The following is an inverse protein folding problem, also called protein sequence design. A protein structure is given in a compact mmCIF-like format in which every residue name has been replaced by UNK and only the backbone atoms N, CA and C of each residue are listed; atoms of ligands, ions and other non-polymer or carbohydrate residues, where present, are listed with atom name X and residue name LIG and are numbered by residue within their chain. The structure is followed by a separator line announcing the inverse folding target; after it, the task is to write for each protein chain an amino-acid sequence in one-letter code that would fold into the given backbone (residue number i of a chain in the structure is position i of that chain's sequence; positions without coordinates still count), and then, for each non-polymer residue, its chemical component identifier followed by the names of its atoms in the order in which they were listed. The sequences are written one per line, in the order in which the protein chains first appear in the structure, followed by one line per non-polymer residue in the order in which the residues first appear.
data_IF_213327516047
#
_entry.id   IF_213327516047
#
_cell.length_a   1.000
_cell.length_b   1.000
_cell.length_c   1.000
_cell.angle_alpha   90.00
_cell.angle_beta   90.00
_cell.angle_gamma   90.00
#
_symmetry.space_group_name_H-M   'P 1'
#
loop_
_entity.id
_entity.type
_entity.pdbx_description
1 polymer ?
#
# COMPACT_ATOMS: atom_id res chain seq x y z
N UNK A 1 -9.15 3.14 21.52
CA UNK A 1 -10.01 4.17 21.10
C UNK A 1 -9.53 5.50 20.15
N UNK A 2 -9.64 4.88 18.68
CA UNK A 2 -8.87 6.35 18.44
C UNK A 2 -10.20 6.87 16.97
N UNK A 3 -10.99 7.96 17.74
CA UNK A 3 -11.89 8.22 16.52
C UNK A 3 -11.34 9.30 16.09
N UNK A 4 -10.83 8.83 14.57
CA UNK A 4 -11.07 9.45 13.50
C UNK A 4 -12.07 10.51 13.48
N UNK A 5 -11.68 12.18 13.83
CA UNK A 5 -12.60 13.17 13.60
C UNK A 5 -13.05 13.53 12.04
N UNK A 6 -14.07 13.01 11.15
CA UNK A 6 -14.40 13.69 10.54
C UNK A 6 -15.02 14.84 10.07
N UNK A 7 -15.26 16.07 9.64
CA UNK A 7 -15.64 17.08 10.06
C UNK A 7 -16.87 17.12 8.99
N UNK A 8 -18.01 17.54 9.64
CA UNK A 8 -19.42 17.12 9.59
C UNK A 8 -19.64 18.30 7.99
N UNK A 9 -21.11 17.35 7.35
CA UNK A 9 -21.85 18.03 6.39
C UNK A 9 -23.34 17.50 7.43
N UNK A 10 -23.88 18.62 6.90
CA UNK A 10 -25.42 18.41 7.16
C UNK A 10 -26.50 17.49 6.46
N UNK A 11 -27.16 17.48 7.65
CA UNK A 11 -28.50 15.68 6.89
C UNK A 11 -29.42 17.04 5.91
N UNK A 12 -29.28 16.24 5.50
CA UNK A 12 -31.32 16.30 4.67
C UNK A 12 -32.17 15.08 4.23
N UNK A 13 -33.22 14.91 4.45
CA UNK A 13 -34.18 13.89 4.91
C UNK A 13 -34.63 13.48 3.83
N UNK A 14 -35.21 11.93 3.96
CA UNK A 14 -35.06 10.42 3.90
C UNK A 14 -36.59 10.99 3.06
N UNK A 15 -36.92 9.86 1.47
CA UNK A 15 -38.25 9.46 2.11
C UNK A 15 -38.36 7.99 2.08
N UNK A 16 -38.68 7.23 3.13
CA UNK A 16 -39.15 6.08 2.93
C UNK A 16 -39.60 5.43 1.43
N UNK A 17 -39.08 4.21 1.04
CA UNK A 17 -39.28 3.40 -0.17
C UNK A 17 -39.55 1.92 0.30
N UNK A 18 -40.07 1.09 -0.28
CA UNK A 18 -40.93 -0.14 0.14
C UNK A 18 -40.38 -1.04 -0.52
N UNK A 19 -40.26 -2.38 0.19
CA UNK A 19 -39.97 -3.73 -0.16
C UNK A 19 -40.16 -4.27 -1.42
N UNK A 20 -38.92 -3.88 -2.45
CA UNK A 20 -38.86 -4.99 -3.34
C UNK A 20 -38.02 -6.28 -3.01
N UNK A 21 -38.48 -7.23 -2.88
CA UNK A 21 -37.88 -8.41 -2.97
C UNK A 21 -37.32 -8.34 -4.71
N UNK A 22 -35.97 -7.93 -5.21
CA UNK A 22 -35.70 -8.47 -6.32
C UNK A 22 -34.23 -9.71 -5.97
N UNK A 23 -34.79 -11.01 -6.07
CA UNK A 23 -34.06 -11.97 -5.98
C UNK A 23 -33.03 -11.69 -7.35
N UNK A 24 -31.73 -10.85 -6.83
CA UNK A 24 -30.26 -10.75 -7.86
C UNK A 24 -30.17 -12.43 -8.53
N UNK A 25 -30.52 -12.56 -9.24
CA UNK A 25 -29.89 -14.12 -10.20
C UNK A 25 -28.68 -13.20 -11.11
N UNK A 26 -27.44 -14.09 -10.32
CA UNK A 26 -26.04 -13.57 -10.55
C UNK A 26 -26.32 -14.29 -11.96
N UNK A 27 -25.97 -13.30 -12.80
CA UNK A 27 -25.65 -13.66 -13.97
C UNK A 27 -25.05 -15.13 -14.63
N UNK A 28 -25.30 -16.02 -14.99
CA UNK A 28 -24.52 -17.61 -14.49
C UNK A 28 -23.92 -17.84 -16.09
N UNK A 29 -23.66 -16.62 -17.06
CA UNK A 29 -22.77 -16.67 -17.83
C UNK A 29 -21.22 -15.95 -17.83
N UNK A 30 -20.50 -15.67 -17.01
CA UNK A 30 -19.76 -15.66 -16.59
C UNK A 30 -18.16 -16.70 -16.99
N UNK A 31 -17.47 -16.62 -17.72
CA UNK A 31 -16.57 -17.86 -17.87
C UNK A 31 -15.62 -17.60 -16.72
N UNK A 32 -15.41 -18.51 -16.37
CA UNK A 32 -13.91 -18.71 -15.31
C UNK A 32 -12.71 -18.49 -15.98
N UNK A 33 -11.58 -17.65 -15.12
CA UNK A 33 -10.42 -17.28 -16.12
C UNK A 33 -9.73 -18.35 -16.43
N UNK A 34 -9.63 -18.58 -17.82
CA UNK A 34 -8.85 -19.72 -18.26
C UNK A 34 -7.03 -19.48 -18.26
N UNK A 35 -6.13 -18.52 -17.98
CA UNK A 35 -5.29 -18.39 -17.70
C UNK A 35 -4.68 -18.64 -17.05
N UNK A 36 -3.09 -19.36 -16.86
CA UNK A 36 -2.76 -20.00 -15.68
C UNK A 36 -2.52 -19.11 -14.45
N UNK A 37 -1.30 -19.21 -13.10
CA UNK A 37 -1.53 -18.30 -12.44
C UNK A 37 -0.40 -17.07 -12.66
N UNK A 38 0.68 -17.59 -13.52
CA UNK A 38 2.04 -16.66 -13.78
C UNK A 38 0.76 -15.34 -14.87
N UNK A 39 0.22 -16.42 -15.88
CA UNK A 39 -0.52 -15.19 -16.86
C UNK A 39 -1.41 -14.25 -16.26
N UNK A 40 -2.03 -14.30 -15.10
CA UNK A 40 -3.04 -13.40 -14.38
C UNK A 40 -1.50 -12.72 -13.43
N UNK A 41 -0.33 -13.17 -13.06
CA UNK A 41 0.31 -12.17 -12.13
C UNK A 41 0.96 -11.42 -13.34
N UNK A 42 1.33 -11.96 -14.69
CA UNK A 42 1.81 -11.04 -15.66
C UNK A 42 1.16 -10.06 -15.97
N UNK A 43 -0.49 -10.28 -16.38
CA UNK A 43 -1.51 -9.50 -16.93
C UNK A 43 -1.60 -8.45 -15.61
N UNK A 44 -1.64 -8.89 -14.51
CA UNK A 44 -1.97 -7.91 -12.84
C UNK A 44 -0.53 -6.69 -13.13
N UNK A 45 0.61 -7.08 -13.40
CA UNK A 45 1.98 -6.25 -13.23
C UNK A 45 2.01 -5.30 -14.49
N UNK A 46 1.90 -6.17 -15.65
CA UNK A 46 1.62 -5.39 -16.95
C UNK A 46 0.82 -3.86 -16.64
N UNK A 47 -0.62 -3.89 -16.67
CA UNK A 47 -1.84 -3.51 -16.57
C UNK A 47 -1.22 -2.36 -15.03
N UNK A 48 -0.83 -2.95 -13.55
CA UNK A 48 -0.24 -1.92 -13.12
C UNK A 48 0.67 -0.81 -13.48
N UNK A 49 1.82 -1.64 -14.25
CA UNK A 49 2.37 -0.73 -15.29
C UNK A 49 1.88 0.87 -15.97
N UNK A 50 0.72 0.26 -16.34
CA UNK A 50 -0.18 1.03 -17.50
C UNK A 50 -0.13 2.30 -16.94
N UNK A 51 -0.75 1.92 -15.40
CA UNK A 51 -1.25 3.23 -14.54
C UNK A 51 0.06 3.90 -14.15
N UNK A 52 0.90 3.34 -13.41
CA UNK A 52 2.68 3.83 -13.30
C UNK A 52 3.35 4.79 -14.13
N UNK A 53 2.77 4.61 -15.65
CA UNK A 53 3.34 5.36 -16.80
C UNK A 53 2.75 6.69 -17.19
N UNK A 54 1.13 5.99 -17.28
CA UNK A 54 0.22 6.95 -17.79
C UNK A 54 0.09 8.25 -16.94
N UNK A 55 -0.38 7.25 -15.85
CA UNK A 55 -0.78 8.66 -14.67
C UNK A 55 0.24 9.04 -13.89
N UNK A 56 1.16 9.17 -14.36
CA UNK A 56 2.72 9.88 -13.56
C UNK A 56 2.50 11.37 -14.59
N UNK A 57 3.02 12.32 -13.71
CA UNK A 57 3.19 13.75 -14.84
C UNK A 57 4.81 13.53 -15.52
N UNK A 58 4.56 14.05 -17.10
CA UNK A 58 5.71 13.53 -18.15
C UNK A 58 6.81 14.37 -17.64
N UNK A 59 6.27 15.66 -16.80
CA UNK A 59 7.54 17.02 -16.25
C UNK A 59 7.95 16.27 -15.04
N UNK A 60 7.00 16.09 -14.09
CA UNK A 60 7.56 15.74 -12.65
C UNK A 60 7.75 14.22 -12.71
N UNK A 61 7.37 13.45 -12.76
CA UNK A 61 7.31 12.38 -12.67
C UNK A 61 6.62 11.53 -11.47
N UNK A 62 5.58 12.61 -10.69
CA UNK A 62 4.96 12.10 -9.72
C UNK A 62 3.54 11.70 -10.18
N UNK A 63 3.04 10.87 -9.57
CA UNK A 63 2.01 9.76 -10.06
C UNK A 63 0.77 9.91 -9.19
N UNK A 64 -0.35 10.11 -9.88
CA UNK A 64 -1.77 10.61 -9.10
C UNK A 64 -2.17 9.41 -7.64
N UNK A 65 -2.90 10.32 -6.90
CA UNK A 65 -2.89 8.98 -5.95
C UNK A 65 -4.29 8.39 -6.75
N UNK A 66 -4.85 8.50 -7.31
CA UNK A 66 -6.10 7.57 -7.86
C UNK A 66 -6.31 8.10 -9.16
N UNK A 67 -6.99 7.40 -10.21
CA UNK A 67 -7.21 7.61 -11.31
C UNK A 67 -8.88 7.03 -12.19
N UNK A 68 -9.39 7.34 -12.97
CA UNK A 68 -10.47 6.60 -13.47
C UNK A 68 -9.77 5.61 -14.10
N UNK A 69 -10.75 4.48 -13.56
CA UNK A 69 -10.19 2.94 -14.07
C UNK A 69 -10.37 2.87 -15.82
N UNK A 70 -11.50 3.78 -16.40
CA UNK A 70 -11.41 3.87 -17.47
C UNK A 70 -12.07 5.61 -17.82
N UNK A 71 -11.67 5.73 -19.28
CA UNK A 71 -11.89 7.21 -19.94
C UNK A 71 -10.64 8.30 -18.98
N UNK A 72 -10.94 9.33 -19.20
CA UNK A 72 -10.00 10.44 -19.59
C UNK A 72 -9.90 10.96 -18.02
N UNK A 73 -8.71 10.99 -17.62
CA UNK A 73 -8.96 11.86 -15.65
C UNK A 73 -8.19 13.07 -15.72
N UNK A 74 -8.84 13.97 -15.82
CA UNK A 74 -8.13 15.39 -15.52
C UNK A 74 -7.57 15.80 -13.76
N UNK A 75 -8.01 14.77 -12.41
CA UNK A 75 -7.38 15.15 -11.82
C UNK A 75 -5.78 15.43 -11.24
N UNK A 76 -5.44 16.38 -10.80
CA UNK A 76 -3.79 16.54 -10.66
C UNK A 76 -3.27 16.09 -9.56
N UNK A 77 -3.72 15.56 -8.34
CA UNK A 77 -3.58 15.69 -6.95
C UNK A 77 -2.53 14.19 -7.24
N UNK A 78 -1.40 13.86 -7.09
CA UNK A 78 -0.47 13.22 -6.45
C UNK A 78 -0.33 12.64 -5.55
N UNK A 79 -0.04 11.33 -5.10
CA UNK A 79 0.32 10.58 -3.82
C UNK A 79 1.81 10.55 -3.55
N UNK A 80 2.10 11.13 -2.85
CA UNK A 80 3.63 10.54 -2.33
C UNK A 80 4.63 9.33 -1.98
N UNK A 81 3.25 8.48 -1.92
CA UNK A 81 3.04 7.46 -1.30
C UNK A 81 3.00 6.46 -2.68
N UNK A 82 2.58 6.95 -3.58
CA UNK A 82 1.70 6.61 -4.81
C UNK A 82 3.30 6.28 -5.66
N UNK A 83 3.85 7.57 -5.45
CA UNK A 83 5.36 7.90 -6.54
C UNK A 83 6.10 7.10 -6.38
N UNK A 84 6.37 6.39 -4.88
CA UNK A 84 7.10 5.46 -4.04
C UNK A 84 6.99 4.01 -4.76
N UNK A 85 6.11 3.54 -4.47
CA UNK A 85 5.23 2.48 -5.33
C UNK A 85 5.52 2.72 -6.69
N UNK A 86 5.44 3.93 -7.31
CA UNK A 86 5.67 3.69 -8.90
C UNK A 86 7.02 3.75 -9.46
N UNK A 87 7.90 3.94 -8.35
CA UNK A 87 9.62 3.90 -8.90
C UNK A 87 9.94 2.98 -8.81
N UNK A 88 9.29 1.49 -7.27
CA UNK A 88 9.59 -0.23 -7.56
C UNK A 88 9.12 -0.32 -8.63
N UNK A 89 7.56 0.06 -8.71
CA UNK A 89 7.24 -0.62 -10.29
C UNK A 89 7.31 -0.27 -11.76
N UNK A 90 8.48 0.36 -11.83
CA UNK A 90 9.53 1.23 -12.58
C UNK A 90 10.80 -0.14 -12.83
N UNK A 91 10.95 -0.38 -11.50
CA UNK A 91 12.08 -1.52 -11.33
C UNK A 91 11.87 -2.68 -12.08
N UNK A 92 10.62 -3.05 -11.29
CA UNK A 92 9.86 -4.49 -11.92
C UNK A 92 9.88 -4.65 -13.76
N UNK A 93 9.01 -3.22 -14.28
CA UNK A 93 8.49 -3.12 -15.58
C UNK A 93 10.17 -3.26 -16.24
N UNK A 94 10.86 -2.62 -15.50
CA UNK A 94 12.19 -2.51 -16.73
C UNK A 94 12.80 -4.16 -16.16
N UNK A 95 12.77 -4.77 -15.51
CA UNK A 95 13.26 -5.97 -15.34
C UNK A 95 12.36 -7.18 -16.06
N UNK A 96 11.53 -7.13 -16.04
CA UNK A 96 10.33 -7.86 -16.91
C UNK A 96 9.80 -7.09 -18.52
N UNK A 97 10.50 -6.37 -19.44
CA UNK A 97 10.57 -5.83 -19.99
C UNK A 97 9.18 -5.52 -20.50
N UNK A 98 8.58 -4.63 -20.02
CA UNK A 98 7.09 -3.59 -20.31
C UNK A 98 7.16 -2.51 -20.41
N UNK A 99 7.88 -1.66 -20.85
CA UNK A 99 8.64 -0.56 -21.40
C UNK A 99 9.59 -1.15 -21.78
N UNK A 100 10.50 0.58 -22.39
CA UNK A 100 11.59 0.25 -23.06
C UNK A 100 12.64 0.93 -21.65
N UNK A 101 13.90 -0.17 -21.66
CA UNK A 101 14.71 0.39 -20.53
C UNK A 101 14.97 2.15 -20.27
N UNK A 102 15.16 2.13 -21.90
CA UNK A 102 15.45 3.96 -21.46
C UNK A 102 15.24 4.39 -21.49
N UNK A 103 13.87 4.46 -21.57
CA UNK A 103 12.77 5.33 -21.39
C UNK A 103 12.50 5.36 -19.79
N UNK A 104 11.99 3.99 -19.47
CA UNK A 104 11.68 3.79 -17.94
C UNK A 104 13.01 4.47 -17.17
N UNK A 105 14.69 4.25 -17.15
CA UNK A 105 15.51 5.13 -16.87
C UNK A 105 15.12 6.54 -16.68
N UNK A 106 14.87 7.16 -17.74
CA UNK A 106 15.02 8.71 -18.33
C UNK A 106 14.02 8.72 -17.19
N UNK A 107 12.61 8.26 -17.02
CA UNK A 107 11.71 8.53 -16.31
C UNK A 107 12.02 8.81 -14.60
N UNK A 108 12.14 7.81 -13.75
CA UNK A 108 12.72 7.76 -12.94
C UNK A 108 14.14 8.76 -12.69
N UNK A 109 15.35 8.84 -13.54
CA UNK A 109 15.99 10.13 -13.50
C UNK A 109 14.92 11.41 -13.45
N UNK A 110 14.29 11.51 -14.26
CA UNK A 110 13.16 12.44 -13.79
C UNK A 110 12.55 12.73 -12.55
N UNK A 111 11.87 11.98 -12.09
CA UNK A 111 11.36 12.15 -10.82
C UNK A 111 12.11 11.93 -9.80
N UNK A 112 13.46 11.28 -9.85
CA UNK A 112 14.61 12.03 -8.85
C UNK A 112 15.03 13.00 -8.66
N UNK A 113 15.03 13.72 -9.86
CA UNK A 113 15.66 15.19 -10.04
C UNK A 113 14.54 15.91 -9.28
N UNK A 114 13.47 15.72 -9.75
CA UNK A 114 12.54 16.77 -9.45
C UNK A 114 11.97 16.62 -7.94
N UNK A 115 12.27 15.15 -7.12
CA UNK A 115 12.31 15.16 -5.75
C UNK A 115 13.18 15.55 -5.26
N UNK A 116 14.54 15.42 -5.51
CA UNK A 116 15.59 16.17 -4.48
C UNK A 116 15.81 17.65 -4.98
N UNK A 117 14.83 18.62 -6.03
CA UNK A 117 15.39 19.80 -5.77
C UNK A 117 14.37 20.55 -6.35
N UNK A 118 13.36 20.06 -6.13
CA UNK A 118 11.85 21.03 -6.29
C UNK A 118 10.67 20.73 -5.39
N UNK A 119 11.11 19.46 -4.94
CA UNK A 119 9.55 19.15 -4.01
C UNK A 119 9.82 19.29 -2.61
N UNK A 120 8.67 19.86 -2.33
CA UNK A 120 8.43 20.80 -1.39
C UNK A 120 8.92 19.38 0.07
N UNK A 121 9.67 20.20 1.06
CA UNK A 121 9.41 19.33 2.43
C UNK A 121 9.89 20.10 3.67
N UNK A 122 9.29 19.38 4.52
CA UNK A 122 9.81 19.91 6.21
C UNK A 122 10.91 18.87 6.56
N UNK A 123 12.02 19.65 6.55
CA UNK A 123 12.92 18.68 7.39
C UNK A 123 13.54 17.15 6.42
N UNK A 124 13.30 17.20 5.22
CA UNK A 124 13.42 16.16 4.23
C UNK A 124 12.15 15.23 4.31
N UNK A 125 11.42 15.39 5.04
CA UNK A 125 10.50 14.79 5.30
C UNK A 125 9.05 15.18 4.14
N UNK A 126 8.03 15.00 3.72
CA UNK A 126 7.17 15.32 2.14
C UNK A 126 5.26 15.45 2.85
N UNK A 127 4.92 16.36 2.15
CA UNK A 127 3.48 16.64 1.73
C UNK A 127 3.20 14.81 1.46
N UNK A 128 1.96 14.63 1.72
CA UNK A 128 1.23 13.54 1.63
C UNK A 128 0.89 13.40 0.72
N UNK A 129 -0.13 14.88 -0.02
CA UNK A 129 -0.21 14.83 -1.92
C UNK A 129 0.47 16.10 -2.13
N UNK A 130 0.71 16.36 -3.20
CA UNK A 130 0.65 17.65 -3.71
C UNK A 130 0.16 17.34 -5.01
N UNK A 131 0.41 18.82 -5.96
CA UNK A 131 0.20 18.82 -7.63
C UNK A 131 0.71 18.60 -8.41
N UNK A 132 0.26 17.56 -8.85
CA UNK A 132 1.82 16.57 -9.90
C UNK A 132 2.10 17.54 -11.26
N UNK A 133 1.92 19.13 -11.42
CA UNK A 133 2.50 19.52 -12.26
C UNK A 133 3.47 20.61 -11.82
N UNK A 134 2.75 21.14 -10.73
CA UNK A 134 3.51 22.36 -9.84
C UNK A 134 4.41 21.96 -8.68
N UNK A 135 4.08 20.75 -8.13
CA UNK A 135 4.81 20.12 -7.31
C UNK A 135 3.88 21.06 -5.55
N UNK A 136 3.33 22.08 -5.91
CA UNK A 136 2.80 22.95 -4.50
C UNK A 136 2.14 21.59 -3.71
N UNK A 137 2.23 21.65 -2.61
CA UNK A 137 1.04 20.93 -1.40
C UNK A 137 -0.08 21.44 -1.66
N UNK A 138 -0.84 19.85 -1.54
CA UNK A 138 -2.35 20.08 -1.79
C UNK A 138 -3.16 20.30 -0.82
N UNK A 139 -3.97 21.38 -1.13
CA UNK A 139 -4.95 21.45 0.13
C UNK A 139 -3.69 21.81 1.60
N UNK A 140 -4.21 21.29 2.75
CA UNK A 140 -4.21 21.68 3.79
C UNK A 140 -3.45 20.15 4.36
N UNK A 141 -2.71 19.25 3.52
CA UNK A 141 -2.66 17.87 3.77
C UNK A 141 -1.19 18.25 4.74
N UNK A 142 -0.73 17.14 5.42
CA UNK A 142 0.24 17.30 6.46
C UNK A 142 1.56 16.88 5.52
N UNK A 143 2.72 17.36 6.00
CA UNK A 143 4.08 16.06 5.88
C UNK A 143 3.34 14.54 6.69
N UNK A 144 3.77 13.50 6.11
CA UNK A 144 3.43 12.60 6.55
C UNK A 144 4.74 11.66 6.67
N UNK A 145 5.19 11.00 7.90
CA UNK A 145 6.18 10.12 7.94
C UNK A 145 5.94 8.90 7.39
N UNK A 146 4.66 8.39 7.08
CA UNK A 146 4.48 6.66 6.68
C UNK A 146 4.89 7.02 5.18
N UNK A 147 4.21 8.33 4.41
CA UNK A 147 4.30 8.75 2.90
C UNK A 147 5.68 9.21 2.91
N UNK A 148 6.51 9.34 3.38
CA UNK A 148 7.54 9.74 2.92
C UNK A 148 8.40 8.76 3.26
N UNK A 149 8.09 7.47 3.57
CA UNK A 149 8.88 6.08 4.11
C UNK A 149 8.31 5.21 3.11
N UNK A 150 7.16 5.40 2.28
CA UNK A 150 6.87 4.90 1.24
C UNK A 150 7.80 5.26 -0.05
N UNK A 151 7.86 6.75 -0.09
CA UNK A 151 8.64 7.12 -1.39
C UNK A 151 10.33 6.88 -1.04
N UNK A 152 10.55 7.23 0.00
CA UNK A 152 12.09 6.39 0.28
C UNK A 152 12.02 5.17 0.06
N UNK A 153 11.55 4.14 0.30
CA UNK A 153 11.64 2.73 -0.19
C UNK A 153 11.61 2.21 -1.71
N UNK A 154 10.94 3.43 -2.15
CA UNK A 154 10.87 3.06 -4.22
C UNK A 154 12.32 3.95 -4.47
N UNK A 155 12.85 4.87 -3.76
CA UNK A 155 13.78 5.54 -4.05
C UNK A 155 15.39 5.01 -4.18
N UNK A 156 15.22 4.30 -2.96
CA UNK A 156 16.01 3.35 -2.55
C UNK A 156 16.04 1.74 -3.53
N UNK A 157 15.19 1.43 -3.92
CA UNK A 157 15.09 0.43 -4.74
C UNK A 157 15.48 0.76 -6.27
N UNK A 158 15.18 2.11 -6.22
CA UNK A 158 15.56 2.48 -7.54
C UNK A 158 16.90 2.81 -7.44
N UNK A 159 17.68 3.42 -6.50
CA UNK A 159 19.33 3.20 -6.44
C UNK A 159 20.10 2.12 -6.42
N UNK A 160 19.38 1.23 -6.32
CA UNK A 160 20.32 -0.34 -6.22
C UNK A 160 20.56 -0.70 -7.55
N UNK A 161 18.63 -0.85 -8.18
CA UNK A 161 17.87 -1.15 -9.82
C UNK A 161 19.03 -0.94 -10.85
N UNK A 162 19.33 0.58 -10.59
CA UNK A 162 19.87 1.22 -11.85
C UNK A 162 21.47 1.37 -11.69
N UNK A 163 22.09 0.72 -12.52
CA UNK A 163 23.58 1.18 -12.80
C UNK A 163 23.72 2.44 -13.40
N UNK A 164 23.36 3.50 -12.79
CA UNK A 164 23.22 4.99 -13.23
C UNK A 164 23.69 6.00 -11.98
N UNK A 165 24.60 6.70 -12.24
CA UNK A 165 25.20 7.40 -11.00
C UNK A 165 24.42 8.74 -10.66
N UNK A 166 23.42 9.60 -11.91
CA UNK A 166 22.75 10.40 -11.19
C UNK A 166 21.52 10.09 -10.40
N UNK A 167 21.07 8.47 -10.64
CA UNK A 167 20.01 8.16 -10.03
C UNK A 167 20.64 7.94 -8.74
N UNK A 168 21.67 7.68 -8.32
CA UNK A 168 22.49 6.75 -7.49
C UNK A 168 22.65 8.28 -6.30
N UNK A 169 23.24 9.33 -7.15
CA UNK A 169 23.60 9.93 -6.18
C UNK A 169 22.32 10.71 -5.77
N UNK A 170 21.29 10.94 -6.46
CA UNK A 170 19.85 11.72 -5.74
C UNK A 170 19.13 10.98 -5.42
N UNK A 171 18.89 9.49 -4.97
CA UNK A 171 18.63 8.91 -4.06
C UNK A 171 19.19 8.72 -2.73
N UNK A 172 20.77 8.79 -2.82
CA UNK A 172 21.35 8.89 -1.60
C UNK A 172 20.99 10.38 -0.98
N UNK A 173 20.78 11.60 -1.63
CA UNK A 173 20.82 12.69 -1.01
C UNK A 173 19.05 13.05 -1.03
N UNK A 174 18.19 12.43 -1.56
CA UNK A 174 16.71 12.47 -0.88
C UNK A 174 16.60 11.66 0.43
N UNK A 175 17.73 10.49 0.44
CA UNK A 175 17.26 9.56 2.06
C UNK A 175 18.28 10.10 3.19
N UNK A 176 19.64 11.13 2.91
CA UNK A 176 20.10 11.54 3.91
C UNK A 176 19.48 12.80 4.13
N UNK A 177 18.58 13.40 3.78
CA UNK A 177 18.22 14.87 4.02
C UNK A 177 17.46 14.81 4.96
N UNK A 178 16.67 13.39 5.13
CA UNK A 178 15.46 13.63 6.19
C UNK A 178 15.84 13.31 7.65
N UNK A 179 15.44 14.27 8.50
CA UNK A 179 15.43 14.93 9.99
C UNK A 179 14.73 13.52 10.74
N UNK A 180 15.08 12.58 10.70
CA UNK A 180 14.20 11.65 11.63
C UNK A 180 14.34 12.01 12.90
N UNK A 181 15.13 12.18 13.39
CA UNK A 181 15.04 12.87 15.08
C UNK A 181 13.76 14.16 15.02
N UNK A 182 13.97 15.31 14.23
CA UNK A 182 12.91 15.81 14.40
C UNK A 182 11.35 15.17 14.23
N UNK A 183 11.03 14.43 13.27
CA UNK A 183 9.77 13.83 13.27
C UNK A 183 9.58 12.72 14.49
N UNK A 184 10.38 12.20 15.34
CA UNK A 184 10.17 12.48 16.78
C UNK A 184 9.73 13.25 17.45
N UNK A 185 10.04 14.47 17.34
CA UNK A 185 9.57 15.50 18.21
C UNK A 185 10.16 15.86 19.83
N UNK A 186 11.08 15.33 20.04
CA UNK A 186 11.10 14.66 21.52
C UNK A 186 10.77 13.53 22.42
N UNK A 187 9.78 12.74 21.43
CA UNK A 187 9.18 11.49 22.04
C UNK A 187 10.13 10.41 21.18
N UNK A 188 9.51 8.79 21.74
CA UNK A 188 10.49 7.65 21.71
C UNK A 188 9.80 6.92 20.32
N UNK A 189 8.67 7.49 20.11
CA UNK A 189 7.89 7.27 18.34
C UNK A 189 7.78 7.97 18.05
N UNK A 190 7.36 8.20 16.79
CA UNK A 190 7.05 8.73 15.24
C UNK A 190 5.80 9.70 15.41
N UNK A 191 5.81 10.90 15.26
CA UNK A 191 4.54 11.99 14.93
C UNK A 191 4.24 11.17 13.51
N UNK A 192 2.58 11.15 13.23
CA UNK A 192 2.46 10.45 12.03
C UNK A 192 2.36 12.00 11.08
N UNK A 193 2.46 13.25 11.30
CA UNK A 193 2.82 13.82 10.51
C UNK A 193 2.79 15.39 11.40
N UNK A 194 3.10 16.44 10.57
CA UNK A 194 3.56 18.30 11.09
C UNK A 194 2.56 18.88 9.72
N UNK A 195 1.97 20.06 10.03
CA UNK A 195 1.63 20.75 9.52
C UNK A 195 1.99 22.06 10.18
N UNK A 196 2.16 23.13 8.78
CA UNK A 196 2.78 24.48 8.97
C UNK A 196 1.42 25.71 9.85
N UNK A 197 0.35 24.67 9.89
CA UNK A 197 -0.83 25.54 10.48
C UNK A 197 -0.89 25.19 11.95
N UNK A 198 -0.04 23.90 12.40
CA UNK A 198 -0.84 23.22 13.84
C UNK A 198 0.76 22.39 14.55
N UNK A 199 1.19 22.57 13.83
CA UNK A 199 2.33 21.66 13.85
C UNK A 199 2.40 19.71 14.14
N UNK A 200 2.98 19.06 14.91
CA UNK A 200 2.78 17.93 15.27
C UNK A 200 1.41 17.55 15.14
N UNK A 201 1.27 16.30 14.41
CA UNK A 201 0.00 15.71 14.74
C UNK A 201 0.11 14.88 15.86
N UNK A 202 -1.09 15.09 17.03
CA UNK A 202 -1.05 14.05 18.03
C UNK A 202 -0.93 12.64 17.74
N UNK A 203 -1.10 12.19 16.99
CA UNK A 203 -1.08 11.05 16.72
C UNK A 203 0.16 10.50 16.48
N UNK A 204 0.22 8.93 16.98
CA UNK A 204 1.41 8.65 16.64
C UNK A 204 1.99 7.76 16.26
N UNK A 205 2.94 6.72 15.87
CA UNK A 205 3.37 5.77 14.86
C UNK A 205 3.61 4.47 16.48
N UNK A 206 2.60 4.09 17.34
CA UNK A 206 3.27 3.73 18.69
C UNK A 206 2.39 2.01 18.72
N UNK A 207 1.93 1.87 17.75
CA UNK A 207 0.97 0.26 17.99
C UNK A 207 1.10 -0.53 16.62
N UNK A 208 1.63 -1.91 16.48
CA UNK A 208 2.19 -2.61 15.51
C UNK A 208 0.80 -2.02 14.43
N UNK A 209 1.51 -1.99 13.27
CA UNK A 209 0.84 -1.45 11.57
C UNK A 209 1.59 -1.00 10.79
N UNK A 210 1.53 -0.26 9.62
CA UNK A 210 2.80 -0.53 8.98
C UNK A 210 3.81 0.35 8.76
N UNK A 211 4.16 0.96 10.26
CA UNK A 211 5.29 1.58 10.62
C UNK A 211 6.45 0.91 10.97
N UNK A 212 6.45 -0.16 10.66
CA UNK A 212 8.08 -0.79 10.37
C UNK A 212 9.10 -0.10 9.60
N UNK A 213 8.66 -0.03 8.59
CA UNK A 213 9.30 0.69 7.53
C UNK A 213 10.24 1.76 8.20
N UNK A 214 9.05 3.07 8.39
CA UNK A 214 9.61 4.10 9.21
C UNK A 214 10.82 4.09 10.23
N UNK A 215 10.28 3.01 11.34
CA UNK A 215 11.72 2.78 12.01
C UNK A 215 12.78 2.29 11.69
N UNK A 216 12.87 0.99 10.61
CA UNK A 216 13.80 0.86 10.04
C UNK A 216 14.25 1.73 9.41
N UNK A 217 13.82 2.65 8.31
CA UNK A 217 14.42 3.56 7.78
C UNK A 217 15.85 4.68 8.45
N UNK A 218 14.70 5.17 9.53
CA UNK A 218 15.39 5.81 10.48
C UNK A 218 16.49 5.71 11.20
N UNK A 219 16.60 4.28 11.66
CA UNK A 219 17.54 3.63 12.22
C UNK A 219 18.86 2.94 11.41
N UNK A 220 18.47 2.95 9.95
CA UNK A 220 19.46 3.02 9.06
C UNK A 220 20.04 4.40 8.42
N UNK A 221 19.45 5.64 8.75
CA UNK A 221 19.71 6.88 8.28
C UNK A 221 21.59 7.03 8.39
N UNK A 222 22.47 7.25 7.40
CA UNK A 222 23.69 7.29 7.63
C UNK A 222 24.01 9.22 7.94
N UNK A 223 22.21 10.14 7.99
CA UNK A 223 22.44 11.41 8.28
C UNK A 223 22.31 12.07 9.49
N UNK A 224 21.05 11.50 10.07
CA UNK A 224 20.71 11.89 11.11
C UNK A 224 19.39 10.36 11.52
N UNK A 225 20.39 9.25 12.35
CA UNK A 225 19.84 8.17 12.70
C UNK A 225 19.22 8.23 13.85
N UNK A 226 17.87 7.54 14.14
CA UNK A 226 17.46 7.64 15.35
C UNK A 226 17.80 6.65 16.25
N UNK A 227 18.17 6.59 17.88
CA UNK A 227 18.39 5.51 18.80
C UNK A 227 17.67 3.57 18.11
N UNK A 228 18.49 3.06 18.16
CA UNK A 228 17.68 1.89 18.33
C UNK A 228 17.21 1.13 18.72
N UNK A 229 16.97 2.06 20.44
CA UNK A 229 15.67 1.30 21.15
C UNK A 229 14.87 2.30 20.46
N UNK A 230 14.53 3.08 19.70
CA UNK A 230 13.28 3.30 19.26
C UNK A 230 12.17 2.20 18.68
N UNK A 231 12.72 0.98 18.02
CA UNK A 231 11.70 0.18 17.89
C UNK A 231 11.45 -1.10 19.02
N UNK A 232 11.29 -0.58 20.30
CA UNK A 232 11.27 -0.98 21.31
C UNK A 232 9.79 0.06 21.70
N UNK A 233 10.12 1.31 21.23
CA UNK A 233 9.11 2.35 21.80
C UNK A 233 7.94 1.69 21.52
N UNK A 234 7.00 1.01 20.20
CA UNK A 234 5.78 1.16 20.07
C UNK A 234 5.53 -0.68 20.53
N UNK A 235 4.23 -0.86 20.77
CA UNK A 235 3.37 -2.03 21.17
C UNK A 235 3.23 -2.82 19.85
N UNK A 236 3.04 -4.21 20.44
CA UNK A 236 2.96 -5.04 19.58
C UNK A 236 1.81 -6.17 20.10
N UNK A 237 0.23 -5.22 20.17
CA UNK A 237 -1.13 -6.02 20.81
C UNK A 237 -1.16 -7.53 20.10
N UNK A 238 -1.33 -8.70 20.52
CA UNK A 238 -1.90 -9.79 20.59
C UNK A 238 -3.28 -9.90 20.50
N UNK A 239 -3.92 -10.71 18.97
CA UNK A 239 -4.94 -11.50 19.32
C UNK A 239 -5.14 -12.44 18.42
N UNK A 240 -6.17 -13.07 19.15
CA UNK A 240 -6.51 -14.25 19.09
C UNK A 240 -7.73 -14.31 18.42
N UNK A 241 -8.14 -15.20 17.25
CA UNK A 241 -8.95 -15.37 16.23
C UNK A 241 -9.04 -16.50 16.02
N UNK A 242 -10.56 -17.67 16.12
CA UNK A 242 -10.61 -19.27 15.78
C UNK A 242 -9.11 -19.91 16.06
N UNK A 243 -8.63 -19.57 17.21
CA UNK A 243 -7.21 -20.28 17.37
C UNK A 243 -6.20 -19.96 16.96
N UNK A 244 -6.07 -18.67 16.31
CA UNK A 244 -4.73 -17.96 15.57
C UNK A 244 -4.53 -16.92 16.74
N UNK A 245 -3.53 -17.07 16.76
CA UNK A 245 -2.72 -15.85 17.44
C UNK A 245 -1.62 -15.62 16.78
N UNK A 246 -1.56 -14.01 16.80
CA UNK A 246 -0.86 -13.12 16.30
C UNK A 246 -1.59 -11.78 16.69
N UNK A 247 -0.03 -11.39 16.09
CA UNK A 247 0.04 -9.52 16.51
C UNK A 247 -0.81 -8.68 15.54
N UNK A 248 -1.61 -7.67 16.16
CA UNK A 248 -2.35 -6.98 15.18
C UNK A 248 -2.34 -5.24 16.19
N UNK A 249 -2.09 -4.03 15.79
CA UNK A 249 -2.62 -2.75 16.39
C UNK A 249 -3.94 -2.00 15.43
N UNK A 250 -4.04 -2.70 14.10
CA UNK A 250 -5.03 -2.06 13.38
C UNK A 250 -5.19 -3.26 12.33
N UNK A 251 -6.46 -2.91 11.99
CA UNK A 251 -7.56 -4.02 11.30
C UNK A 251 -7.40 -4.09 9.97
N UNK A 252 -7.45 -3.25 9.49
CA UNK A 252 -7.37 -3.23 7.81
C UNK A 252 -5.69 -4.49 7.57
N UNK A 253 -5.90 -5.08 6.49
CA UNK A 253 -4.76 -6.15 6.19
C UNK A 253 -3.27 -5.20 5.48
N UNK A 254 -3.67 -4.32 4.69
CA UNK A 254 -2.76 -3.59 4.31
C UNK A 254 -1.40 -3.06 5.72
N UNK A 255 -1.91 -3.20 6.46
CA UNK A 255 -0.92 -3.03 7.80
C UNK A 255 0.17 -3.93 8.19
N UNK A 256 -0.21 -5.30 7.62
CA UNK A 256 0.82 -6.57 7.25
C UNK A 256 1.28 -6.74 6.20
N UNK A 257 1.09 -6.04 5.23
CA UNK A 257 1.61 -5.79 4.07
C UNK A 257 2.81 -4.84 3.34
N UNK A 258 2.79 -3.33 3.97
CA UNK A 258 2.99 -2.14 3.48
C UNK A 258 4.36 -2.43 3.52
N UNK A 259 5.00 -2.59 5.00
CA UNK A 259 6.44 -2.91 5.08
C UNK A 259 7.46 -3.97 4.79
N UNK A 260 6.61 -5.35 4.49
CA UNK A 260 7.68 -6.21 4.05
C UNK A 260 7.18 -6.21 2.61
N UNK A 261 6.05 -4.81 1.58
CA UNK A 261 6.85 -5.12 -0.12
C UNK A 261 8.29 -5.00 0.13
N UNK A 262 9.52 -4.49 0.71
CA UNK A 262 10.61 -3.59 0.85
C UNK A 262 11.56 -4.29 1.60
N UNK A 263 11.24 -4.36 2.86
CA UNK A 263 12.04 -5.44 3.81
C UNK A 263 11.70 -6.75 3.95
N UNK A 264 12.64 -7.73 3.82
CA UNK A 264 12.63 -9.11 3.61
C UNK A 264 12.58 -9.86 5.20
N UNK A 265 11.76 -9.62 6.04
CA UNK A 265 11.39 -10.45 6.82
C UNK A 265 11.48 -12.35 7.06
N UNK A 266 11.62 -12.47 5.83
CA UNK A 266 11.33 -14.17 5.73
C UNK A 266 12.71 -14.79 6.53
N UNK A 267 12.50 -15.93 7.23
CA UNK A 267 13.11 -16.83 8.00
C UNK A 267 14.13 -15.72 8.97
N UNK A 268 13.37 -15.06 9.70
CA UNK A 268 13.94 -13.65 10.14
C UNK A 268 13.08 -13.23 11.42
N UNK A 269 13.68 -12.80 12.67
CA UNK A 269 12.60 -12.28 13.68
C UNK A 269 13.73 -11.68 15.19
N UNK A 270 13.02 -10.89 15.60
CA UNK A 270 13.46 -9.86 16.50
C UNK A 270 13.14 -10.56 18.10
N UNK A 271 13.43 -9.79 18.59
CA UNK A 271 12.79 -10.08 20.34
C UNK A 271 11.30 -10.59 20.32
N UNK A 272 10.45 -9.81 19.70
CA UNK A 272 9.11 -10.17 19.86
C UNK A 272 8.60 -10.86 19.05
N UNK A 273 9.05 -11.15 17.32
CA UNK A 273 8.00 -11.76 16.63
C UNK A 273 9.22 -12.56 15.22
N UNK A 274 8.42 -13.71 14.45
CA UNK A 274 9.03 -13.45 13.46
C UNK A 274 7.36 -12.54 12.61
N UNK A 275 8.08 -11.47 11.87
CA UNK A 275 6.87 -10.75 11.43
C UNK A 275 6.22 -11.13 9.72
N UNK A 276 7.29 -12.06 9.65
CA UNK A 276 6.46 -12.96 8.32
C UNK A 276 5.38 -13.77 8.61
N UNK A 277 5.80 -14.27 9.20
CA UNK A 277 4.96 -15.70 9.54
C UNK A 277 3.80 -14.97 10.87
N UNK A 278 4.16 -14.04 11.01
CA UNK A 278 2.98 -12.65 11.76
C UNK A 278 1.69 -12.29 11.22
N UNK A 279 2.22 -12.01 9.13
CA UNK A 279 1.71 -11.53 8.54
C UNK A 279 0.81 -12.99 7.92
N UNK A 280 1.73 -13.83 7.26
CA UNK A 280 0.82 -15.44 7.71
C UNK A 280 -0.40 -15.73 8.04
N UNK A 281 0.03 -15.57 9.19
CA UNK A 281 -1.17 -15.87 10.22
C UNK A 281 -2.27 -14.88 10.26
N UNK A 282 -2.37 -13.36 10.18
CA UNK A 282 -2.97 -12.05 9.84
C UNK A 282 -3.91 -12.37 8.77
N UNK A 283 -3.54 -13.00 7.61
CA UNK A 283 -4.16 -13.08 6.55
C UNK A 283 -4.93 -14.43 6.35
N UNK A 284 -4.35 -15.32 7.22
CA UNK A 284 -5.66 -16.79 7.61
C UNK A 284 -6.87 -16.21 8.67
N UNK A 285 -6.36 -15.12 10.07
CA UNK A 285 -7.46 -14.81 10.41
C UNK A 285 -8.67 -13.77 9.63
N UNK A 286 -7.90 -13.18 8.89
CA UNK A 286 -8.82 -12.18 8.06
C UNK A 286 -9.35 -12.93 7.27
N UNK A 287 -8.94 -14.02 6.49
CA UNK A 287 -9.72 -14.85 5.54
C UNK A 287 -10.70 -15.04 6.45
N UNK A 288 -10.67 -16.42 7.32
CA UNK A 288 -11.65 -16.76 8.35
C UNK A 288 -13.21 -15.81 9.22
N UNK A 289 -12.49 -14.54 9.10
CA UNK A 289 -13.45 -13.06 9.29
C UNK A 289 -14.18 -13.70 8.25
N UNK A 290 -13.76 -12.80 6.63
CA UNK A 290 -14.59 -12.68 6.17
C UNK A 290 -15.54 -13.75 5.75
N UNK A 291 -15.15 -15.14 5.80
CA UNK A 291 -15.72 -16.27 5.77
C UNK A 291 -16.99 -16.36 7.03
N UNK A 292 -16.75 -16.05 7.94
CA UNK A 292 -17.80 -15.81 9.50
C UNK A 292 -18.83 -14.74 8.94
N UNK A 293 -18.71 -14.11 7.82
CA UNK A 293 -19.47 -12.81 7.90
C UNK A 293 -20.58 -13.34 6.69
N UNK A 294 -20.34 -14.64 5.75
CA UNK A 294 -21.37 -15.32 4.90
C UNK A 294 -22.49 -15.46 4.99
N UNK A 295 -23.24 -15.60 6.09
CA UNK A 295 -24.83 -15.49 6.35
C UNK A 295 -25.07 -14.17 6.53
N UNK A 296 -24.50 -12.84 6.25
CA UNK A 296 -24.62 -11.38 6.70
C UNK A 296 -24.20 -10.85 4.80
N UNK A 297 -23.44 -11.44 4.37
CA UNK A 297 -23.35 -10.96 3.52
C UNK A 297 -22.55 -12.60 2.45
N UNK A 298 -23.62 -13.22 1.83
CA UNK A 298 -23.56 -13.95 1.10
C UNK A 298 -22.57 -14.20 -0.35
N UNK A 299 -21.76 -12.74 -0.54
CA UNK A 299 -20.56 -12.57 -1.55
C UNK A 299 -18.98 -13.61 -1.01
N UNK A 300 -19.36 -13.34 -0.02
CA UNK A 300 -17.56 -13.64 1.19
C UNK A 300 -18.14 -15.59 0.94
N UNK A 301 -16.81 -15.87 0.74
CA UNK A 301 -17.09 -17.26 0.55
C UNK A 301 -15.37 -17.99 0.12
N UNK A 302 -15.08 -19.00 0.08
CA UNK A 302 -13.41 -19.23 -0.29
C UNK A 302 -12.69 -19.37 -1.15
N UNK A 303 -13.81 -18.64 -2.42
CA UNK A 303 -13.12 -18.37 -3.55
C UNK A 303 -13.07 -16.94 -3.93
N UNK A 304 -13.72 -16.34 -2.67
CA UNK A 304 -14.34 -14.76 -2.68
C UNK A 304 -14.20 -14.23 -1.29
N UNK A 305 -12.85 -12.99 -0.75
CA UNK A 305 -12.91 -12.72 0.18
C UNK A 305 -12.02 -11.23 0.62
N UNK A 306 -11.86 -10.50 1.36
CA UNK A 306 -10.51 -10.05 1.37
C UNK A 306 -11.44 -8.31 1.29
N UNK A 307 -10.93 -7.57 2.99
CA UNK A 307 -11.44 -6.33 2.62
C UNK A 307 -9.81 -5.64 3.38
N UNK A 308 -9.57 -4.54 3.00
CA UNK A 308 -8.66 -3.42 3.07
C UNK A 308 -9.12 -2.17 3.07
N UNK A 309 -8.07 -0.91 3.42
CA UNK A 309 -8.31 0.13 3.57
C UNK A 309 -8.80 0.58 2.00
N UNK A 310 -10.15 1.41 1.29
CA UNK A 310 -10.47 1.28 -0.03
C UNK A 310 -11.73 2.03 0.04
N UNK A 311 -11.76 2.86 -1.34
CA UNK A 311 -13.09 3.08 -1.26
C UNK A 311 -14.42 2.34 -1.26
N UNK A 312 -15.24 2.58 -1.24
CA UNK A 312 -16.74 2.09 -1.27
C UNK A 312 -17.98 2.82 -1.42
N UNK A 313 -18.67 2.80 -1.54
CA UNK A 313 -20.15 3.44 -1.49
C UNK A 313 -20.75 4.97 -0.74
N UNK A 314 -19.88 4.91 0.03
CA UNK A 314 -19.88 6.05 1.04
C UNK A 314 -18.49 7.01 1.03
N UNK A 315 -17.56 6.76 0.18
CA UNK A 315 -15.92 6.98 0.37
C UNK A 315 -14.75 6.07 0.45
N UNK A 316 -13.54 7.12 0.82
CA UNK A 316 -12.92 6.06 1.39
C UNK A 316 -12.65 5.91 2.77
N UNK A 317 -12.58 4.63 3.23
CA UNK A 317 -12.33 4.06 4.75
C UNK A 317 -11.35 3.14 4.61
N UNK A 318 -11.13 2.43 6.08
CA UNK A 318 -10.24 1.87 6.34
C UNK A 318 -10.97 1.01 7.30
N UNK A 319 -11.30 -0.25 6.40
CA UNK A 319 -11.84 -1.41 7.36
C UNK A 319 -11.39 -2.96 6.88
N UNK A 320 -12.30 -3.51 7.99
CA UNK A 320 -11.38 -5.52 7.70
C UNK A 320 -11.97 -5.76 8.93
N UNK A 321 -10.81 -6.84 9.41
CA UNK A 321 -10.85 -7.35 10.60
C UNK A 321 -10.25 -8.66 10.93
N UNK A 322 -10.23 -9.64 11.91
CA UNK A 322 -11.04 -9.19 13.18
C UNK A 322 -9.72 -8.43 14.34
N UNK A 323 -10.84 -7.54 15.34
CA UNK A 323 -12.40 -7.69 15.25
C UNK A 323 -12.86 -6.45 14.24
N UNK A 324 -13.80 -6.66 13.94
CA UNK A 324 -14.91 -6.01 12.79
C UNK A 324 -14.24 -4.47 13.49
N UNK A 325 -13.83 -3.96 12.40
CA UNK A 325 -13.75 -1.98 11.73
C UNK A 325 -14.21 -2.09 10.59
N UNK A 326 -14.63 -0.23 10.67
CA UNK A 326 -15.53 0.68 9.64
C UNK A 326 -16.44 -0.47 9.27
N UNK A 327 -17.67 0.50 8.07
CA UNK A 327 -18.77 -0.21 7.94
C UNK A 327 -19.41 -1.21 7.46
N UNK A 328 -18.44 -2.04 6.87
CA UNK A 328 -18.25 -3.34 6.32
C UNK A 328 -19.78 -4.08 5.66
N UNK A 329 -19.69 -4.05 4.31
CA UNK A 329 -20.95 -3.93 3.39
C UNK A 329 -21.10 -5.03 2.55
N UNK A 330 -20.10 -5.72 2.52
CA UNK A 330 -19.95 -7.05 1.60
C UNK A 330 -19.16 -6.58 0.80
N UNK A 331 -18.54 -5.33 0.40
CA UNK A 331 -17.87 -5.73 -0.45
C UNK A 331 -16.44 -6.12 -0.52
N UNK A 332 -15.91 -6.21 -1.60
CA UNK A 332 -14.28 -7.02 -2.22
C UNK A 332 -13.05 -5.72 -2.75
N UNK A 333 -12.31 -5.82 -1.89
CA UNK A 333 -10.93 -5.65 -2.15
C UNK A 333 -9.80 -6.22 -2.58
N UNK A 334 -9.90 -5.78 -4.07
CA UNK A 334 -8.61 -6.82 -4.64
C UNK A 334 -7.24 -6.64 -4.02
N UNK A 335 -6.99 -5.75 -3.43
CA UNK A 335 -5.62 -5.42 -3.11
C UNK A 335 -5.33 -6.07 -2.01
N UNK A 336 -6.56 -6.46 -0.71
CA UNK A 336 -6.67 -7.28 0.05
C UNK A 336 -5.70 -8.99 0.10
N UNK A 337 -6.28 -9.31 -0.94
CA UNK A 337 -5.67 -10.29 -1.72
C UNK A 337 -4.00 -10.37 -2.26
N UNK A 338 -4.36 -9.22 -3.23
CA UNK A 338 -3.16 -9.09 -3.82
C UNK A 338 -2.04 -8.64 -3.01
N UNK A 339 -1.90 -8.35 -2.46
CA UNK A 339 -1.00 -7.66 -1.01
C UNK A 339 -0.65 -8.36 -0.25
N UNK A 340 -1.52 -9.57 -0.78
CA UNK A 340 -1.06 -10.84 0.37
C UNK A 340 -0.22 -11.96 -0.29
N UNK A 341 -0.34 -11.88 -1.56
CA UNK A 341 0.04 -13.50 -2.14
C UNK A 341 1.68 -14.11 -1.80
N UNK A 342 2.56 -13.65 -0.89
CA UNK A 342 3.62 -14.38 -0.33
C UNK A 342 3.30 -14.88 0.92
N UNK A 343 1.77 -14.50 1.48
CA UNK A 343 1.77 -15.07 3.12
C UNK A 343 0.68 -16.47 2.67
N UNK A 344 -0.24 -16.41 1.80
CA UNK A 344 -1.18 -17.33 1.50
C UNK A 344 -1.41 -17.66 0.05
N UNK A 345 -0.48 -17.81 -1.09
CA UNK A 345 -0.65 -18.42 -2.03
C UNK A 345 -1.87 -18.31 -2.80
N UNK A 346 -2.07 -19.75 -2.19
CA UNK A 346 -3.43 -20.30 -3.26
C UNK A 346 -4.68 -19.75 -2.62
N UNK A 347 -4.73 -19.39 -1.98
CA UNK A 347 -6.11 -18.85 -1.18
C UNK A 347 -6.46 -17.10 -1.98
N UNK A 348 -5.04 -16.73 -2.24
CA UNK A 348 -5.49 -15.15 -2.49
C UNK A 348 -5.40 -15.47 -4.06
N UNK A 349 -4.77 -15.83 -4.65
CA UNK A 349 -4.50 -16.04 -6.48
C UNK A 349 -6.13 -16.65 -6.59
N UNK A 350 -6.62 -17.69 -5.99
CA UNK A 350 -7.76 -18.36 -6.08
C UNK A 350 -8.93 -17.29 -5.98
N UNK A 351 -9.19 -16.06 -5.29
CA UNK A 351 -10.11 -14.79 -5.09
C UNK A 351 -9.54 -13.78 -6.46
N UNK A 352 -8.31 -13.51 -6.87
CA UNK A 352 -7.83 -12.80 -8.08
C UNK A 352 -8.39 -13.35 -9.09
N UNK A 353 -8.31 -14.65 -9.38
CA UNK A 353 -8.94 -15.66 -10.85
C UNK A 353 -10.31 -15.25 -10.47
N UNK A 354 -10.99 -15.78 -9.65
CA UNK A 354 -12.22 -15.60 -9.40
C UNK A 354 -13.18 -14.14 -9.88
N UNK A 355 -12.29 -13.17 -9.17
CA UNK A 355 -12.19 -11.72 -9.49
C UNK A 355 -12.70 -11.30 -11.35
N UNK A 356 -11.59 -11.53 -11.37
CA UNK A 356 -10.98 -12.19 -13.07
C UNK A 356 -11.44 -12.67 -14.00
N UNK A 357 -11.98 -13.47 -13.83
CA UNK A 357 -13.00 -14.87 -14.26
C UNK A 357 -14.61 -14.28 -14.46
N UNK A 358 -15.30 -14.02 -13.22
CA UNK A 358 -17.09 -14.15 -12.74
C UNK A 358 -17.22 -12.51 -12.81
N UNK A 359 -16.26 -11.30 -12.48
CA UNK A 359 -16.54 -9.77 -12.38
C UNK A 359 -15.79 -9.41 -13.42
N UNK A 360 -14.68 -10.19 -13.82
CA UNK A 360 -13.81 -8.91 -14.51
C UNK A 360 -14.16 -7.83 -15.49
N UNK A 361 -15.43 -8.02 -16.09
CA UNK A 361 -16.03 -7.20 -17.32
C UNK A 361 -16.31 -6.08 -16.82
N UNK A 362 -16.30 -5.86 -15.48
CA UNK A 362 -16.51 -4.42 -14.26
C UNK A 362 -15.15 -4.28 -13.66
N UNK A 363 -14.81 -5.19 -12.51
CA UNK A 363 -13.91 -4.75 -11.92
C UNK A 363 -12.21 -4.96 -12.09
N UNK A 364 -12.29 -5.59 -13.82
CA UNK A 364 -11.13 -5.55 -14.39
C UNK A 364 -10.83 -4.39 -15.45
N UNK A 365 -9.58 -3.63 -15.80
CA UNK A 365 -9.76 -2.05 -16.41
C UNK A 365 -8.50 -2.31 -17.07
N UNK A 366 -8.71 -1.22 -17.63
CA UNK A 366 -6.62 -1.05 -18.06
C UNK A 366 -5.98 -0.50 -16.69
N UNK A 367 -6.17 -0.91 -16.40
CA UNK A 367 -5.00 -0.28 -14.84
C UNK A 367 -4.79 -1.67 -13.78
N UNK A 368 -5.35 -2.81 -14.39
CA UNK A 368 -6.01 -4.36 -13.45
C UNK A 368 -7.05 -3.98 -13.33
N UNK A 369 -6.85 -4.43 -11.63
CA UNK A 369 -8.30 -4.34 -10.81
C UNK A 369 -9.00 -2.84 -10.14
N UNK A 370 -10.39 -2.39 -10.09
CA UNK A 370 -10.99 -1.56 -9.74
C UNK A 370 -10.32 -1.44 -7.82
N UNK A 371 -10.30 -0.55 -7.45
CA UNK A 371 -10.56 -0.56 -5.98
C UNK A 371 -11.08 -1.43 -5.06
N UNK A 372 -12.26 -1.05 -5.14
CA UNK A 372 -13.36 -2.24 -4.74
C UNK A 372 -14.80 -2.56 -5.30
N UNK A 373 -15.05 -3.33 -5.13
CA UNK A 373 -16.65 -3.38 -5.79
C UNK A 373 -17.82 -4.46 -4.56
N UNK A 374 -18.70 -4.31 -4.92
CA UNK A 374 -19.61 -5.04 -3.65
C UNK A 374 -20.44 -6.18 -4.67
N UNK A 375 -20.57 -7.67 -4.64
CA UNK A 375 -21.13 -8.14 -5.83
C UNK A 375 -22.29 -8.48 -5.42
N UNK A 376 -22.99 -7.90 -4.38
CA UNK A 376 -24.11 -8.10 -3.81
C UNK A 376 -25.17 -6.93 -4.19
N UNK A 377 -24.80 -5.18 -4.33
CA UNK A 377 -25.55 -4.47 -4.41
C UNK A 377 -25.18 -4.03 -6.25
N UNK A 378 -24.38 -4.79 -6.69
CA UNK A 378 -23.34 -4.24 -8.19
C UNK A 378 -22.81 -3.44 -8.38
N UNK A 379 -22.59 -2.60 -6.86
CA UNK A 379 -21.41 -1.44 -7.23
C UNK A 379 -19.69 -2.21 -7.54
N UNK A 380 -19.42 -1.33 -8.61
CA UNK A 380 -18.13 -1.09 -9.00
C UNK A 380 -17.17 0.52 -8.63
N UNK A 381 -16.38 0.54 -7.76
CA UNK A 381 -15.26 1.44 -8.04
C UNK A 381 -14.74 1.79 -9.37
N UNK A 382 -15.21 3.57 -9.89
CA UNK A 382 -14.80 4.08 -10.88
C UNK A 382 -13.05 4.22 -10.95
N UNK A 383 -12.70 4.04 -9.88
CA UNK A 383 -11.41 4.21 -9.66
C UNK A 383 -10.22 2.97 -9.23
N UNK A 384 -9.17 3.80 -9.41
CA UNK A 384 -7.90 2.66 -9.16
C UNK A 384 -7.26 3.88 -8.40
N UNK A 385 -6.82 3.17 -7.42
CA UNK A 385 -5.75 3.49 -6.37
C UNK A 385 -4.61 3.66 -6.47
N UNK A 386 -3.38 4.26 -6.80
CA UNK A 386 -1.93 3.93 -6.99
C UNK A 386 -1.43 3.33 -5.79
N UNK A 387 -1.77 3.16 -4.75
CA UNK A 387 -1.14 2.34 -3.56
C UNK A 387 -1.54 1.07 -3.44
N UNK A 388 -2.74 1.07 -3.93
CA UNK A 388 -3.30 -0.60 -4.10
C UNK A 388 -2.61 -1.26 -5.30
N UNK A 389 -2.57 -0.93 -6.21
CA UNK A 389 -2.43 -1.35 -7.10
C UNK A 389 -0.79 -1.95 -7.01
N UNK A 390 -0.06 -0.58 -6.39
CA UNK A 390 1.21 -0.88 -6.09
C UNK A 390 1.56 -2.32 -5.60
N UNK A 391 0.75 -2.03 -4.10
CA UNK A 391 1.31 -3.17 -3.35
C UNK A 391 1.23 -4.27 -3.67
N UNK A 392 -0.27 -4.51 -4.93
CA UNK A 392 -0.59 -6.22 -5.47
C UNK A 392 0.78 -6.12 -6.10
N UNK A 393 1.32 -5.35 -7.12
CA UNK A 393 2.29 -5.44 -7.87
C UNK A 393 3.85 -5.66 -7.30
N UNK A 394 4.05 -4.95 -5.96
CA UNK A 394 5.08 -5.60 -5.59
C UNK A 394 5.22 -7.18 -4.79
N UNK A 395 4.22 -7.16 -4.36
CA UNK A 395 3.92 -8.40 -3.65
C UNK A 395 3.84 -9.84 -4.60
N UNK A 396 3.34 -9.42 -5.84
CA UNK A 396 3.08 -10.30 -7.02
C UNK A 396 4.54 -10.66 -7.16
N UNK A 397 5.03 -9.99 -7.84
CA UNK A 397 6.40 -9.77 -7.97
C UNK A 397 7.86 -10.33 -6.80
N UNK A 398 7.59 -10.11 -5.45
CA UNK A 398 7.90 -10.55 -4.51
C UNK A 398 7.88 -12.55 -4.19
N UNK A 399 6.86 -12.61 -4.89
CA UNK A 399 5.93 -14.19 -4.76
C UNK A 399 6.77 -14.94 -5.91
N UNK A 400 7.17 -14.11 -7.28
CA UNK A 400 7.08 -14.88 -8.18
C UNK A 400 9.03 -14.98 -8.50
N UNK A 401 9.40 -14.32 -8.03
CA UNK A 401 11.14 -14.15 -7.69
C UNK A 401 11.66 -13.86 -6.60
N UNK A 402 11.11 -12.83 -5.17
CA UNK A 402 11.76 -11.98 -4.76
C UNK A 402 12.75 -10.96 -5.02
N UNK A 403 12.14 -10.56 -5.97
CA UNK A 403 12.91 -9.29 -6.70
C UNK A 403 13.32 -8.36 -6.27
N UNK A 404 11.80 -7.25 -5.50
CA UNK A 404 12.07 -6.28 -4.71
C UNK A 404 12.55 -6.42 -3.36
N UNK A 405 12.79 -7.72 -2.63
CA UNK A 405 13.10 -7.87 -1.05
C UNK A 405 14.23 -8.16 -1.91
N UNK A 406 15.30 -9.10 -2.84
CA UNK A 406 16.58 -8.83 -3.24
C UNK A 406 16.98 -7.45 -3.54
N UNK A 407 16.12 -6.57 -4.39
CA UNK A 407 16.83 -5.31 -4.63
C UNK A 407 16.70 -4.67 -3.64
N UNK A 408 15.71 -4.28 -3.11
CA UNK A 408 15.85 -3.24 -1.61
C UNK A 408 16.94 -3.61 -0.50
N UNK A 409 17.26 -4.68 -0.61
CA UNK A 409 18.12 -5.42 0.66
C UNK A 409 19.41 -5.56 0.32
N UNK A 410 19.84 -4.81 -0.93
CA UNK A 410 21.17 -4.43 -1.57
C UNK A 410 22.00 -3.32 -0.06
N UNK A 411 20.55 -2.29 -0.34
CA UNK A 411 20.94 -1.28 0.62
C UNK A 411 21.48 -1.44 2.34
N UNK A 412 22.57 -1.39 2.47
CA UNK A 412 23.74 -1.31 3.53
C UNK A 412 23.05 -0.63 4.84
N UNK A 413 22.41 0.48 4.36
CA UNK A 413 21.60 0.88 5.60
C UNK A 413 20.12 -0.22 5.98
N UNK A 414 19.44 -0.34 4.85
CA UNK A 414 18.58 -1.45 5.71
C UNK A 414 18.86 -2.35 5.91
N UNK A 415 19.80 -3.57 5.66
CA UNK A 415 20.60 -4.46 6.77
C UNK A 415 20.92 -4.21 7.84
N UNK A 416 21.75 -3.15 8.10
CA UNK A 416 22.13 -2.29 9.43
C UNK A 416 21.04 -2.04 10.04
N UNK A 417 20.03 -1.62 9.71
CA UNK A 417 18.72 -1.18 10.51
C UNK A 417 18.35 -2.37 11.09
N UNK A 418 17.80 -3.54 10.14
CA UNK A 418 17.43 -4.63 10.95
C UNK A 418 18.07 -5.25 11.74
N UNK A 419 20.00 -5.27 11.86
CA UNK A 419 20.57 -5.87 12.73
C UNK A 419 20.47 -4.87 13.72
N UNK A 420 20.34 -3.62 13.99
CA UNK A 420 20.55 -2.45 15.35
C UNK A 420 19.17 -2.51 15.86
N UNK A 421 17.73 -3.03 15.24
CA UNK A 421 16.53 -3.45 15.78
C UNK A 421 16.80 -4.82 16.35
N UNK A 422 17.74 -5.88 16.17
CA UNK A 422 17.64 -7.11 16.77
C UNK A 422 17.02 -8.42 15.96
N UNK A 423 17.39 -7.88 14.66
CA UNK A 423 16.82 -9.27 13.95
C UNK A 423 18.11 -10.08 13.57
N UNK A 424 17.69 -11.83 13.77
CA UNK A 424 18.35 -12.67 13.39
C UNK A 424 17.88 -13.91 13.17
N UNK A 425 18.54 -14.62 12.35
CA UNK A 425 17.62 -15.82 11.95
C UNK A 425 16.57 -17.06 12.87
N UNK A 426 15.39 -16.72 12.28
CA UNK A 426 14.34 -17.35 13.33
C UNK A 426 14.65 -18.81 13.19
#
# INVERSE_FOLDING_TARGET
MMRLSAAGLLAAAMPVFGNHEQRATANQNSAAYRGTHEQLLDDIQGATFDFFWNEASPTTGQVKDRALANGNDLRKMSSVAATGFGLTGLCIADHRGYGKSAEIRERVRKTLRFVVNQMPHEHGSFYRFIDMETGKRWEKCEVSSIDSSLLLCGVLTARQYFADQEIQDSATKIYERVDWPWMLNGESTFSMGWTPESGFLKARWEHYCELMMIYLLAIGSPAHPVSPGTWNAWTRPKITYQGIDYISGNDPLFTHQYSQAWYDFRNKRDAYANYFENSVKATKAHKLFCLSLHDKFPGYGEDLWGISASDYVGGYTAWGGPPPQGPIDGSIVPCATGGSLPFLFDDCIRVLRTIRGHYGQKAWTRYGFVDAFNPLTGWYDSDVLGIDLGITMLMAENYRTGFVWETFMKNAEARSAMQKAGFRPA
#
